data_IF_782243035400
#
_entry.id   IF_782243035400
#
_cell.length_a   1.000
_cell.length_b   1.000
_cell.length_c   1.000
_cell.angle_alpha   90.00
_cell.angle_beta   90.00
_cell.angle_gamma   90.00
#
_symmetry.space_group_name_H-M   'P 1'
#
loop_
_entity.id
_entity.type
_entity.pdbx_description
1 polymer ?
#
# COMPACT_ATOMS: atom_id res chain seq x y z
N UNK A 1 19.41 2.70 2.75
CA UNK A 1 18.40 3.27 3.09
C UNK A 1 17.37 2.04 3.33
N UNK A 2 16.53 1.84 3.97
CA UNK A 2 15.98 0.59 4.56
C UNK A 2 14.85 0.49 3.51
N UNK A 3 14.43 -1.32 3.41
CA UNK A 3 13.63 -1.31 1.99
C UNK A 3 12.80 -2.61 2.61
N UNK A 4 11.69 -2.74 2.11
CA UNK A 4 9.71 -3.03 3.07
C UNK A 4 9.88 -4.39 1.35
N UNK A 5 9.32 -4.94 1.73
CA UNK A 5 8.49 -6.06 0.79
C UNK A 5 6.65 -6.44 1.18
N UNK A 6 6.06 -6.43 0.17
CA UNK A 6 4.40 -6.33 0.42
C UNK A 6 4.68 -8.30 0.88
N UNK A 7 3.82 -8.37 1.57
CA UNK A 7 3.37 -9.89 2.43
C UNK A 7 2.51 -11.00 1.43
N UNK A 8 2.13 -10.15 0.40
CA UNK A 8 1.26 -10.85 -0.62
C UNK A 8 1.85 -11.24 -2.01
N UNK A 9 3.53 -11.13 -2.06
CA UNK A 9 4.36 -11.06 -3.22
C UNK A 9 4.04 -12.77 -3.69
N UNK A 10 3.48 -13.61 -3.21
CA UNK A 10 3.31 -15.01 -3.68
C UNK A 10 2.10 -15.50 -3.59
N UNK A 11 1.05 -14.50 -3.56
CA UNK A 11 -0.30 -15.26 -3.13
C UNK A 11 -0.76 -15.57 -4.78
N UNK A 12 -0.66 -14.91 -5.80
CA UNK A 12 -1.09 -15.85 -7.10
C UNK A 12 -0.36 -16.58 -7.87
N UNK A 13 0.83 -17.03 -6.84
CA UNK A 13 1.79 -18.56 -7.81
C UNK A 13 1.88 -19.43 -7.09
N UNK A 14 2.17 -19.00 -5.73
CA UNK A 14 2.88 -19.79 -4.45
C UNK A 14 1.59 -20.39 -3.77
N UNK A 15 1.46 -21.42 -3.56
CA UNK A 15 0.76 -21.83 -1.56
C UNK A 15 1.59 -21.75 -0.61
N UNK A 16 2.30 -20.59 -0.41
CA UNK A 16 3.37 -20.98 0.76
C UNK A 16 2.27 -20.13 2.13
N UNK A 17 2.46 -21.11 3.00
CA UNK A 17 1.74 -20.79 4.64
C UNK A 17 2.93 -19.21 5.05
N UNK A 18 2.10 -18.48 5.47
CA UNK A 18 2.78 -17.31 6.24
C UNK A 18 3.92 -17.40 7.03
N UNK A 19 3.90 -18.13 7.83
CA UNK A 19 5.14 -18.46 8.66
C UNK A 19 6.30 -18.81 7.63
N UNK A 20 6.04 -19.57 6.57
CA UNK A 20 7.20 -19.85 6.21
C UNK A 20 7.98 -18.46 4.91
N UNK A 21 6.58 -17.95 4.15
CA UNK A 21 6.98 -16.48 4.10
C UNK A 21 7.65 -15.74 4.15
N UNK A 22 7.51 -14.99 5.81
CA UNK A 22 7.53 -14.28 6.52
C UNK A 22 9.29 -14.50 6.85
N UNK A 23 9.76 -15.86 6.81
CA UNK A 23 10.89 -16.41 6.97
C UNK A 23 11.83 -16.32 5.95
N UNK A 24 11.56 -16.72 4.66
CA UNK A 24 11.83 -16.50 3.08
C UNK A 24 12.15 -15.01 3.23
N UNK A 25 11.66 -13.88 3.57
CA UNK A 25 11.74 -12.43 3.84
C UNK A 25 13.18 -11.77 3.85
N UNK A 26 12.93 -12.57 5.60
CA UNK A 26 13.56 -12.49 6.29
C UNK A 26 15.59 -13.15 6.11
N UNK A 27 15.45 -13.91 5.19
CA UNK A 27 16.27 -15.09 4.90
C UNK A 27 17.02 -14.53 4.07
N UNK A 28 16.20 -13.65 2.97
CA UNK A 28 17.22 -12.89 1.90
C UNK A 28 16.48 -11.44 2.09
N UNK A 29 17.16 -10.91 3.42
CA UNK A 29 17.74 -9.39 3.92
C UNK A 29 16.79 -8.45 4.15
N UNK A 30 15.39 -8.42 3.92
CA UNK A 30 14.51 -7.91 4.33
C UNK A 30 13.65 -7.56 5.98
N UNK A 31 14.15 -6.75 6.32
CA UNK A 31 13.69 -6.23 7.62
C UNK A 31 12.23 -5.53 7.87
N UNK A 32 11.73 -5.38 6.72
CA UNK A 32 10.29 -4.35 7.20
C UNK A 32 9.17 -5.29 5.50
N UNK A 33 7.89 -5.34 6.13
CA UNK A 33 6.91 -5.87 5.47
C UNK A 33 6.29 -4.69 5.41
N UNK A 34 5.44 -5.02 4.31
CA UNK A 34 4.01 -3.79 3.77
C UNK A 34 2.90 -4.95 4.25
N UNK A 35 2.13 -5.16 4.99
CA UNK A 35 1.17 -6.26 4.56
C UNK A 35 -0.33 -5.91 4.17
N UNK A 36 -0.22 -7.01 3.04
CA UNK A 36 -1.46 -6.41 1.68
C UNK A 36 -2.40 -8.03 1.94
N UNK A 37 -1.96 -9.13 2.74
CA UNK A 37 -2.84 -10.23 2.78
C UNK A 37 -4.08 -9.93 2.91
N UNK A 38 -5.13 -10.42 2.39
CA UNK A 38 -6.75 -10.51 2.45
C UNK A 38 -7.11 -8.36 2.15
N UNK A 39 -6.42 -7.92 1.58
CA UNK A 39 -6.76 -6.60 0.67
C UNK A 39 -7.67 -6.32 0.01
N UNK A 40 -7.87 -7.73 -0.91
CA UNK A 40 -9.31 -7.45 -1.65
C UNK A 40 -10.22 -8.67 -0.94
N UNK A 41 -10.54 -8.68 -0.25
CA UNK A 41 -11.34 -9.81 1.09
C UNK A 41 -12.66 -9.06 1.85
N UNK A 42 -13.54 -9.68 2.31
CA UNK A 42 -14.20 -9.20 3.46
C UNK A 42 -14.02 -10.04 4.94
N UNK A 43 -12.46 -10.58 5.13
CA UNK A 43 -11.90 -11.28 5.95
C UNK A 43 -11.95 -10.19 6.76
N UNK A 44 -12.13 -10.36 8.46
CA UNK A 44 -12.22 -9.43 9.57
C UNK A 44 -11.11 -10.43 10.72
N UNK A 45 -9.90 -9.82 10.63
CA UNK A 45 -9.24 -10.83 11.38
C UNK A 45 -9.80 -10.57 13.17
N UNK A 46 -9.79 -11.70 13.30
CA UNK A 46 -10.50 -11.93 15.31
C UNK A 46 -8.86 -12.06 15.93
N UNK A 47 -9.08 -11.16 17.18
CA UNK A 47 -7.94 -11.27 17.79
C UNK A 47 -7.11 -11.87 18.14
N UNK A 48 -7.58 -13.67 18.11
CA UNK A 48 -6.63 -14.58 18.00
C UNK A 48 -5.48 -14.22 16.47
N UNK A 49 -6.29 -14.10 16.03
CA UNK A 49 -5.64 -14.00 14.31
C UNK A 49 -4.58 -12.95 14.26
N UNK A 50 -4.88 -11.70 14.66
CA UNK A 50 -3.96 -10.50 14.99
C UNK A 50 -3.05 -10.45 16.07
N UNK A 51 -3.28 -11.24 17.23
CA UNK A 51 -2.04 -11.70 18.26
C UNK A 51 -1.18 -12.97 17.49
N UNK A 52 -1.96 -13.84 16.64
CA UNK A 52 -1.14 -14.73 15.42
C UNK A 52 -0.13 -13.98 14.93
N UNK A 53 -0.26 -13.18 13.63
CA UNK A 53 0.38 -12.36 13.19
C UNK A 53 1.12 -11.49 13.33
N UNK A 54 1.33 -10.41 14.50
CA UNK A 54 2.43 -10.28 15.40
C UNK A 54 2.71 -11.04 15.74
N UNK A 55 3.05 -12.15 16.36
CA UNK A 55 3.60 -13.25 16.87
C UNK A 55 4.36 -13.78 15.70
N UNK A 56 4.06 -13.66 14.59
CA UNK A 56 4.91 -14.60 13.49
C UNK A 56 5.73 -13.74 12.67
N UNK A 57 5.51 -12.38 12.83
CA UNK A 57 6.14 -11.16 12.20
C UNK A 57 7.17 -11.09 13.33
N UNK A 58 7.27 -11.03 14.37
CA UNK A 58 8.09 -10.79 15.45
C UNK A 58 9.00 -11.89 15.28
N UNK A 59 8.96 -12.96 15.57
CA UNK A 59 9.56 -14.58 15.25
C UNK A 59 10.23 -14.45 14.10
N UNK A 60 9.94 -14.16 13.28
CA UNK A 60 10.55 -13.78 11.46
C UNK A 60 11.91 -12.47 12.02
N UNK A 61 11.83 -11.88 12.76
CA UNK A 61 12.78 -11.01 12.61
C UNK A 61 12.32 -9.62 11.72
N UNK A 62 10.87 -9.55 11.55
CA UNK A 62 10.52 -8.21 10.60
C UNK A 62 9.87 -7.73 11.34
N UNK A 63 9.41 -6.29 10.96
CA UNK A 63 8.84 -5.52 11.55
C UNK A 63 7.72 -4.53 10.20
N UNK A 64 6.27 -4.77 10.43
CA UNK A 64 5.32 -4.28 9.87
C UNK A 64 5.40 -2.86 9.56
N UNK A 65 5.65 -1.92 8.57
CA UNK A 65 5.52 -0.51 8.33
C UNK A 65 4.13 0.41 8.41
N UNK A 66 3.28 -0.69 7.69
CA UNK A 66 1.86 -0.46 7.06
C UNK A 66 0.98 -1.55 6.96
N UNK A 67 -0.01 -0.94 6.91
CA UNK A 67 -1.30 -2.24 6.25
C UNK A 67 -1.97 -1.77 5.25
N UNK A 68 -2.46 -2.64 4.47
CA UNK A 68 -3.18 -2.38 3.07
C UNK A 68 -4.77 -3.09 3.27
N UNK A 69 -5.65 -1.53 3.22
CA UNK A 69 -7.10 -1.57 4.27
C UNK A 69 -7.77 -2.55 2.69
N UNK A 70 -9.44 -2.68 2.99
CA UNK A 70 -10.00 -3.27 2.18
C UNK A 70 -10.28 -2.61 1.03
N UNK A 71 -10.00 -3.14 -0.18
CA UNK A 71 -10.31 -2.34 -1.81
C UNK A 71 -11.42 -3.56 -2.54
N UNK A 72 -12.33 -3.64 -2.42
CA UNK A 72 -13.39 -4.71 -3.00
C UNK A 72 -14.22 -4.30 -3.60
N UNK A 73 -14.72 -4.65 -4.54
CA UNK A 73 -15.48 -3.85 -5.87
C UNK A 73 -17.03 -4.03 -5.51
N UNK A 74 -17.75 -4.40 -4.48
CA UNK A 74 -18.66 -4.93 -3.73
C UNK A 74 -18.97 -4.04 -2.09
N UNK A 75 -17.89 -3.51 -1.77
CA UNK A 75 -18.01 -3.19 -0.26
C UNK A 75 -16.92 -1.95 -0.40
N UNK A 76 -17.72 -0.74 -0.34
CA UNK A 76 -17.16 0.67 -1.05
C UNK A 76 -17.49 1.77 -0.14
N UNK A 77 -16.00 2.16 0.49
CA UNK A 77 -16.04 3.41 1.17
C UNK A 77 -17.28 4.62 1.15
N UNK A 78 -17.46 4.69 -0.47
CA UNK A 78 -18.75 5.48 -0.57
C UNK A 78 -19.91 5.00 -0.81
N UNK A 79 -20.55 3.63 -0.47
CA UNK A 79 -21.98 3.39 -0.73
C UNK A 79 -22.93 4.14 -0.09
N UNK A 80 -24.18 4.05 -1.15
CA UNK A 80 -25.41 5.08 -0.92
C UNK A 80 -25.85 4.29 0.25
N UNK A 81 -26.12 3.03 0.42
CA UNK A 81 -26.72 2.35 1.86
C UNK A 81 -26.02 2.53 2.73
N UNK A 82 -26.25 3.06 4.04
CA UNK A 82 -25.66 3.05 5.34
C UNK A 82 -25.03 1.49 5.89
N UNK A 83 -25.81 0.58 5.56
CA UNK A 83 -25.32 -0.92 6.22
C UNK A 83 -24.09 -1.08 4.97
N UNK A 84 -24.13 -0.69 3.85
CA UNK A 84 -22.95 -1.35 3.01
C UNK A 84 -21.53 -0.52 3.43
N UNK A 85 -21.99 0.31 4.12
CA UNK A 85 -20.76 1.90 4.16
C UNK A 85 -20.48 1.23 5.67
N UNK A 86 -21.41 1.15 6.67
CA UNK A 86 -20.97 0.26 7.89
C UNK A 86 -20.01 -0.82 7.86
N UNK A 87 -20.60 -1.73 6.85
CA UNK A 87 -19.89 -2.90 6.49
C UNK A 87 -17.98 -2.28 6.20
N UNK A 88 -17.82 -1.25 5.37
CA UNK A 88 -16.47 -1.05 5.08
C UNK A 88 -15.68 -0.84 6.59
N UNK A 89 -16.66 -0.07 6.94
CA UNK A 89 -16.09 1.18 8.15
C UNK A 89 -15.25 -0.18 9.29
N UNK A 90 -16.16 -1.35 9.80
CA UNK A 90 -15.55 -2.44 9.99
C UNK A 90 -14.56 -3.01 9.58
N UNK A 91 -14.37 -3.18 8.37
CA UNK A 91 -13.21 -3.59 7.87
C UNK A 91 -11.93 -2.94 8.24
N UNK A 92 -12.53 -1.42 7.80
CA UNK A 92 -11.28 -0.73 8.07
C UNK A 92 -10.94 -0.71 9.87
N UNK A 93 -11.81 -0.14 10.37
CA UNK A 93 -11.44 -0.30 11.83
C UNK A 93 -10.33 -1.72 12.22
N UNK A 94 -10.89 -2.56 11.56
CA UNK A 94 -10.29 -3.82 11.90
C UNK A 94 -8.70 -3.86 11.50
N UNK A 95 -8.58 -3.25 10.08
CA UNK A 95 -7.41 -3.02 9.80
C UNK A 95 -6.32 -1.75 10.45
N UNK A 96 -7.16 -1.28 11.31
CA UNK A 96 -6.39 -0.42 11.83
C UNK A 96 -6.18 -0.38 13.29
N UNK A 97 -6.81 -1.34 14.01
CA UNK A 97 -6.01 -1.99 15.42
C UNK A 97 -5.65 -3.26 15.20
N UNK A 98 -5.23 -4.04 13.66
CA UNK A 98 -4.75 -4.79 13.31
C UNK A 98 -2.86 -3.87 13.17
N UNK A 99 -3.30 -3.20 12.17
CA UNK A 99 -2.13 -2.06 12.01
C UNK A 99 -1.33 -1.60 13.26
N UNK A 100 -1.95 -1.21 14.32
CA UNK A 100 -1.65 -1.26 15.26
C UNK A 100 -0.57 -2.24 16.51
N UNK A 101 -1.10 -2.88 16.39
CA UNK A 101 -1.12 -4.20 16.89
C UNK A 101 0.22 -5.06 16.32
N UNK A 102 0.39 -4.91 15.00
CA UNK A 102 1.77 -5.27 14.42
C UNK A 102 2.86 -3.85 14.21
N UNK A 103 2.53 -3.40 14.56
CA UNK A 103 3.69 -2.11 15.01
C UNK A 103 3.66 -1.19 13.61
N UNK A 104 2.93 -1.27 12.53
CA UNK A 104 2.78 0.09 11.78
C UNK A 104 1.87 1.29 12.19
N UNK A 105 2.20 1.91 11.60
CA UNK A 105 1.59 3.94 11.90
C UNK A 105 0.91 4.49 10.03
N UNK A 106 0.73 3.14 9.52
CA UNK A 106 -0.23 3.96 8.15
C UNK A 106 -1.28 2.64 7.89
N UNK A 107 -2.50 2.80 7.62
CA UNK A 107 -3.96 2.16 6.66
C UNK A 107 -3.49 2.91 5.31
N UNK A 108 -2.97 2.01 4.23
CA UNK A 108 -3.97 2.21 2.97
C UNK A 108 -5.11 1.98 2.23
N UNK A 109 -5.46 3.71 2.19
CA UNK A 109 -7.11 2.97 1.01
C UNK A 109 -7.42 3.57 0.01
N UNK A 110 -7.97 3.32 -0.63
CA UNK A 110 -8.18 2.99 -2.34
C UNK A 110 -9.43 4.32 -2.16
N UNK A 111 -9.35 5.43 -2.56
CA UNK A 111 -10.35 6.51 -3.14
C UNK A 111 -11.55 6.22 -3.47
N UNK A 112 -12.74 6.65 -3.42
CA UNK A 112 -14.25 6.08 -4.24
C UNK A 112 -13.72 6.22 -5.24
N UNK A 113 -13.57 5.24 -6.36
CA UNK A 113 -13.75 5.26 -7.77
C UNK A 113 -15.28 6.09 -8.13
N UNK A 114 -14.14 7.38 -9.51
CA UNK A 114 -15.26 7.98 -10.11
C UNK A 114 -16.60 7.17 -10.62
N UNK A 115 -17.40 7.88 -10.57
CA UNK A 115 -18.54 7.69 -11.29
C UNK A 115 -19.54 8.63 -12.44
N UNK A 116 -19.18 8.55 -13.48
CA UNK A 116 -19.66 9.87 -13.88
C UNK A 116 -19.02 10.97 -13.84
N UNK A 117 -19.34 12.31 -14.41
CA UNK A 117 -18.49 13.31 -14.40
C UNK A 117 -18.63 13.98 -13.20
N UNK A 118 -19.60 14.22 -12.34
CA UNK A 118 -19.33 14.85 -11.03
C UNK A 118 -18.98 13.41 -9.90
N UNK A 119 -17.33 13.56 -9.59
CA UNK A 119 -17.03 13.41 -8.55
C UNK A 119 -16.98 13.69 -7.20
N UNK A 120 -17.77 14.90 -7.02
CA UNK A 120 -18.10 15.26 -5.23
C UNK A 120 -19.09 15.00 -4.38
N UNK A 121 -20.32 13.69 -4.72
CA UNK A 121 -20.91 13.27 -4.07
C UNK A 121 -20.66 12.06 -3.60
N UNK A 122 -20.03 11.00 -4.12
CA UNK A 122 -18.67 9.92 -3.77
C UNK A 122 -17.89 10.42 -3.05
N UNK A 123 -17.31 11.65 -2.72
CA UNK A 123 -16.25 12.26 -2.03
C UNK A 123 -17.01 12.69 -0.86
N UNK A 124 -18.01 13.23 -0.67
CA UNK A 124 -18.79 13.81 0.48
C UNK A 124 -19.64 12.32 1.19
N UNK A 125 -19.56 11.37 0.51
CA UNK A 125 -20.27 9.98 1.08
C UNK A 125 -19.13 9.30 1.72
N UNK A 126 -17.95 9.77 1.33
CA UNK A 126 -17.00 8.73 2.16
C UNK A 126 -16.42 9.53 3.47
N UNK A 127 -16.38 10.80 3.37
CA UNK A 127 -16.27 11.79 4.38
C UNK A 127 -16.91 11.25 6.11
N UNK A 128 -18.21 10.16 5.65
CA UNK A 128 -18.57 9.57 7.08
C UNK A 128 -17.58 8.66 7.53
N UNK A 129 -16.78 8.19 6.77
CA UNK A 129 -16.30 6.83 7.63
C UNK A 129 -15.28 7.54 7.89
N UNK A 130 -14.35 8.79 7.27
CA UNK A 130 -13.24 8.96 7.95
C UNK A 130 -14.05 9.83 9.47
N UNK A 131 -14.86 10.40 9.09
CA UNK A 131 -15.29 11.22 10.51
C UNK A 131 -15.55 9.87 11.99
N UNK A 132 -16.08 8.54 11.45
CA UNK A 132 -16.10 7.80 12.46
C UNK A 132 -14.81 6.71 12.90
N UNK A 133 -13.48 7.02 11.96
CA UNK A 133 -12.31 6.37 12.16
C UNK A 133 -11.36 7.37 12.73
N UNK A 134 -11.67 8.71 12.71
CA UNK A 134 -10.98 9.54 13.23
C UNK A 134 -10.47 9.24 14.58
N UNK A 135 -11.10 9.20 15.75
CA UNK A 135 -10.57 9.21 16.88
C UNK A 135 -10.02 7.87 17.09
N UNK A 136 -10.46 6.67 16.55
CA UNK A 136 -9.80 5.43 16.60
C UNK A 136 -8.20 5.22 16.04
N UNK A 137 -8.27 6.07 15.06
CA UNK A 137 -7.09 6.55 14.46
C UNK A 137 -5.95 7.57 15.14
N UNK A 138 -6.64 8.57 15.77
CA UNK A 138 -5.81 9.50 16.92
C UNK A 138 -5.16 8.53 17.79
N UNK A 139 -6.40 7.78 18.92
CA UNK A 139 -5.86 6.85 19.86
C UNK A 139 -4.54 6.19 19.70
N UNK A 140 -4.93 5.07 18.45
CA UNK A 140 -3.45 4.36 17.81
C UNK A 140 -2.55 4.60 17.31
N UNK A 141 -2.38 6.30 16.71
CA UNK A 141 -1.40 6.74 15.87
C UNK A 141 -1.21 6.03 15.05
N UNK A 142 -2.65 5.80 14.17
CA UNK A 142 -2.60 5.30 12.89
C UNK A 142 -3.24 6.78 11.69
N UNK A 143 -2.47 6.53 10.41
CA UNK A 143 -2.51 7.68 9.32
C UNK A 143 -3.22 6.84 8.38
N UNK A 144 -4.42 7.06 7.72
CA UNK A 144 -5.07 7.01 6.52
C UNK A 144 -4.19 7.48 5.23
N UNK A 145 -3.88 6.22 4.48
CA UNK A 145 -2.75 6.98 3.60
C UNK A 145 -3.56 6.47 1.66
N UNK A 146 -3.76 7.82 1.45
CA UNK A 146 -4.60 7.84 0.08
C UNK A 146 -4.15 7.27 -0.87
N UNK A 147 -4.12 6.10 -1.58
CA UNK A 147 -3.32 5.94 -2.94
C UNK A 147 -4.08 6.32 -3.98
N UNK A 148 -3.12 6.52 -5.12
CA UNK A 148 -3.50 6.45 -6.37
C UNK A 148 -3.63 5.43 -7.07
N UNK A 149 -4.72 5.10 -7.45
CA UNK A 149 -5.14 3.79 -8.48
C UNK A 149 -5.67 4.75 -9.34
N UNK A 150 -6.38 5.75 -9.71
CA UNK A 150 -7.20 5.78 -11.08
C UNK A 150 -6.66 7.11 -11.40
N UNK A 151 -6.80 7.61 -12.99
CA UNK A 151 -6.37 8.67 -13.34
C UNK A 151 -7.02 10.05 -12.56
N UNK A 152 -8.27 9.89 -12.36
CA UNK A 152 -8.41 10.82 -11.45
C UNK A 152 -8.67 11.51 -9.96
N UNK A 153 -7.93 10.29 -9.67
CA UNK A 153 -7.68 10.25 -8.19
C UNK A 153 -6.90 11.03 -7.37
N UNK A 154 -6.08 12.20 -8.09
CA UNK A 154 -5.84 13.28 -7.74
C UNK A 154 -6.42 14.28 -7.04
N UNK A 155 -7.87 14.45 -7.81
CA UNK A 155 -8.76 14.81 -7.32
C UNK A 155 -9.15 14.74 -5.63
N UNK A 156 -9.48 13.36 -5.94
CA UNK A 156 -10.28 12.59 -4.55
C UNK A 156 -8.53 12.91 -3.45
N UNK A 157 -7.55 12.99 -4.07
CA UNK A 157 -6.33 12.88 -2.78
C UNK A 157 -6.67 14.03 -2.61
N UNK A 158 -6.23 15.29 -3.68
CA UNK A 158 -6.32 16.66 -3.10
C UNK A 158 -7.36 16.97 -2.04
N UNK A 159 -8.30 16.89 -2.19
CA UNK A 159 -9.86 16.95 -1.21
C UNK A 159 -9.94 15.85 -0.01
N UNK A 160 -8.82 15.25 0.27
CA UNK A 160 -9.03 14.80 1.42
C UNK A 160 -7.68 15.37 2.05
N UNK A 161 -6.68 15.81 1.45
CA UNK A 161 -5.38 16.01 1.89
C UNK A 161 -6.24 17.57 2.27
N UNK A 162 -6.62 18.15 1.60
CA UNK A 162 -7.23 19.72 1.77
C UNK A 162 -7.91 19.68 3.36
N UNK A 163 -8.64 18.71 3.39
CA UNK A 163 -9.65 18.57 4.26
C UNK A 163 -9.45 17.75 5.70
N UNK A 164 -8.37 17.53 6.02
CA UNK A 164 -7.66 16.45 6.75
C UNK A 164 -6.16 16.89 7.31
N UNK A 165 -5.82 17.35 9.03
CA UNK A 165 -4.40 17.08 9.21
C UNK A 165 -3.78 15.96 8.46
N UNK A 166 -2.22 16.02 8.56
CA UNK A 166 -1.22 15.33 8.18
C UNK A 166 -1.35 14.00 9.13
N UNK A 167 -1.68 13.79 10.29
CA UNK A 167 -1.31 13.24 11.65
C UNK A 167 -2.32 11.66 11.32
N UNK A 168 -3.55 12.65 10.52
CA UNK A 168 -4.78 11.54 10.48
C UNK A 168 -5.01 10.80 8.73
N UNK A 169 -4.75 12.38 7.92
CA UNK A 169 -4.57 11.33 6.20
C UNK A 169 -3.64 11.71 5.73
N UNK A 170 -3.31 11.09 4.93
CA UNK A 170 -1.65 10.85 4.49
C UNK A 170 -1.50 10.45 2.91
N UNK A 171 -0.78 10.53 2.36
CA UNK A 171 -0.61 10.22 0.82
C UNK A 171 0.33 9.01 0.17
N UNK A 172 -0.49 7.78 -0.12
CA UNK A 172 0.09 6.75 -0.67
C UNK A 172 0.79 6.75 -1.62
N UNK A 173 1.60 6.68 -2.84
CA UNK A 173 2.55 6.81 -3.78
C UNK A 173 2.31 5.33 -4.01
N UNK A 174 1.17 4.88 -5.17
CA UNK A 174 1.84 3.90 -6.43
C UNK A 174 1.85 4.25 -7.98
N UNK A 175 3.39 3.95 -7.83
CA UNK A 175 4.31 4.29 -9.14
C UNK A 175 4.11 3.65 -10.21
N UNK A 176 3.21 2.18 -10.06
CA UNK A 176 2.63 1.70 -11.57
C UNK A 176 1.36 2.25 -11.65
N UNK A 177 0.23 2.33 -10.98
CA UNK A 177 -0.65 3.50 -11.06
C UNK A 177 -0.13 4.55 -11.89
N UNK A 178 0.79 5.39 -11.23
CA UNK A 178 1.01 6.74 -12.08
C UNK A 178 1.57 6.43 -13.33
N UNK A 179 2.19 5.46 -13.79
CA UNK A 179 2.79 5.35 -14.96
C UNK A 179 1.57 4.90 -15.94
N UNK A 180 0.69 4.31 -15.72
CA UNK A 180 -0.32 3.86 -16.53
C UNK A 180 -1.10 4.92 -16.64
N UNK A 181 -1.31 5.47 -15.96
CA UNK A 181 -1.77 7.25 -15.46
C UNK A 181 -1.46 8.61 -16.20
N UNK A 182 -0.19 8.16 -16.51
CA UNK A 182 0.53 9.18 -17.17
C UNK A 182 0.41 10.12 -16.62
N UNK A 183 0.20 10.64 -14.87
CA UNK A 183 0.01 11.85 -13.66
C UNK A 183 0.70 11.66 -12.56
N UNK A 184 2.09 11.05 -13.26
CA UNK A 184 3.34 11.29 -12.26
C UNK A 184 3.50 12.92 -11.87
N UNK A 185 3.94 13.55 -12.57
CA UNK A 185 3.66 15.16 -12.43
C UNK A 185 2.76 15.84 -11.26
N UNK A 186 2.04 15.32 -11.47
CA UNK A 186 0.48 16.02 -10.67
C UNK A 186 0.91 15.22 -9.41
N UNK A 187 1.12 14.15 -8.87
CA UNK A 187 0.85 13.29 -7.56
C UNK A 187 2.23 13.99 -6.99
N UNK A 188 3.32 14.39 -7.75
CA UNK A 188 4.57 15.28 -7.03
C UNK A 188 4.15 16.15 -5.96
N UNK A 189 3.10 16.92 -6.62
CA UNK A 189 2.76 18.10 -5.32
C UNK A 189 2.03 17.54 -4.46
N UNK A 190 2.34 16.53 -4.14
CA UNK A 190 1.82 15.96 -2.47
C UNK A 190 3.14 14.94 -1.64
N UNK A 191 4.32 15.71 -2.11
CA UNK A 191 5.12 14.54 -1.66
C UNK A 191 5.21 14.94 -0.05
N UNK A 192 4.95 16.41 0.39
CA UNK A 192 5.06 16.79 1.87
C UNK A 192 3.70 15.85 2.58
N UNK A 193 3.25 15.56 1.75
CA UNK A 193 1.89 14.44 2.62
C UNK A 193 1.97 13.03 2.46
N UNK A 194 3.41 12.90 2.04
CA UNK A 194 3.89 11.26 1.72
C UNK A 194 4.19 10.26 2.63
N UNK A 195 3.28 9.54 2.87
CA UNK A 195 3.31 8.44 3.95
C UNK A 195 3.21 6.94 3.99
N UNK A 196 2.92 6.41 2.92
CA UNK A 196 3.36 5.33 2.28
C UNK A 196 3.76 4.62 0.93
N UNK A 197 4.24 4.18 0.33
CA UNK A 197 4.36 3.74 -0.67
C UNK A 197 4.19 2.39 -1.67
N UNK A 198 4.26 2.45 -2.32
CA UNK A 198 3.63 1.07 -3.54
C UNK A 198 4.45 1.12 -4.50
N UNK A 199 5.79 0.70 -4.54
CA UNK A 199 6.61 0.81 -5.71
C UNK A 199 6.96 -0.39 -6.49
N UNK A 200 6.31 -0.74 -8.31
CA UNK A 200 6.47 -1.64 -8.20
C UNK A 200 6.60 -0.96 -10.05
N UNK A 201 6.76 -1.70 -10.88
CA UNK A 201 7.41 -1.69 -12.39
C UNK A 201 6.70 -2.02 -13.55
N UNK A 202 5.82 -1.50 -14.54
CA UNK A 202 5.29 -1.90 -16.03
C UNK A 202 5.25 -1.24 -16.62
N UNK A 203 4.76 -1.60 -17.49
CA UNK A 203 5.20 -1.07 -19.49
C UNK A 203 4.27 0.01 -19.51
N UNK A 204 3.39 0.66 -18.79
CA UNK A 204 2.08 1.83 -18.54
C UNK A 204 0.87 1.27 -19.70
N UNK A 205 0.65 -0.46 -19.45
CA UNK A 205 -0.23 -0.86 -20.26
C UNK A 205 -1.16 -1.52 -19.06
N UNK A 206 -0.25 -2.04 -18.13
CA UNK A 206 -1.15 -3.05 -17.47
C UNK A 206 -0.40 -2.78 -16.31
N UNK A 207 -1.32 -2.95 -15.19
CA UNK A 207 -0.96 -2.83 -13.60
C UNK A 207 -0.02 -4.72 -13.19
N UNK A 208 1.33 -4.73 -13.67
CA UNK A 208 1.85 -5.98 -13.64
C UNK A 208 2.68 -6.22 -12.40
N UNK A 209 2.69 -5.46 -11.86
CA UNK A 209 3.77 -5.29 -10.31
C UNK A 209 4.58 -5.97 -10.24
N UNK A 210 5.99 -5.64 -11.56
CA UNK A 210 7.10 -6.43 -11.64
C UNK A 210 8.48 -5.32 -10.63
N UNK A 211 9.22 -5.91 -10.50
CA UNK A 211 10.45 -5.42 -9.70
C UNK A 211 11.03 -4.15 -10.63
N UNK A 212 11.88 -2.51 -10.27
CA UNK A 212 12.42 -2.25 -10.88
C UNK A 212 13.00 -2.73 -11.93
N UNK A 213 13.19 -2.00 -13.30
CA UNK A 213 13.75 -2.01 -14.31
C UNK A 213 13.11 -3.15 -15.32
N UNK A 214 12.09 -3.77 -14.55
CA UNK A 214 11.42 -4.82 -15.67
C UNK A 214 10.40 -3.93 -16.42
N UNK A 215 10.47 -2.87 -16.55
CA UNK A 215 9.03 -2.14 -17.35
C UNK A 215 9.98 -0.89 -17.90
N UNK A 216 9.19 0.44 -17.59
CA UNK A 216 9.81 1.64 -18.64
C UNK A 216 9.32 3.07 -17.62
N UNK A 217 9.48 2.52 -16.19
CA UNK A 217 9.31 3.75 -15.16
C UNK A 217 10.75 4.18 -15.11
N UNK A 218 10.69 5.65 -15.13
CA UNK A 218 12.19 6.60 -14.64
C UNK A 218 12.46 6.33 -13.11
N UNK A 219 12.63 5.82 -12.98
CA UNK A 219 13.33 5.10 -11.10
C UNK A 219 14.09 5.95 -10.68
N UNK A 220 14.75 6.74 -11.74
CA UNK A 220 15.82 8.14 -11.55
C UNK A 220 15.29 9.26 -10.67
N UNK A 221 14.17 9.82 -11.60
CA UNK A 221 13.20 10.66 -11.00
C UNK A 221 12.19 9.79 -9.85
N UNK A 222 12.24 9.16 -9.71
CA UNK A 222 10.73 8.59 -8.39
C UNK A 222 11.63 8.83 -7.62
N UNK A 223 13.14 7.93 -7.58
CA UNK A 223 14.01 8.00 -6.32
C UNK A 223 14.39 9.81 -5.95
N UNK A 224 14.49 10.81 -6.63
CA UNK A 224 14.83 12.33 -6.45
C UNK A 224 13.97 12.32 -5.75
N UNK A 225 12.72 12.52 -6.48
CA UNK A 225 11.16 12.72 -5.84
C UNK A 225 11.26 12.22 -4.35
N UNK A 226 11.09 11.05 -4.29
CA UNK A 226 10.96 10.64 -2.55
C UNK A 226 12.21 10.55 -1.56
N UNK A 227 13.71 11.40 -2.75
CA UNK A 227 14.25 12.27 -1.25
C UNK A 227 14.08 13.17 -1.39
N UNK A 228 13.31 14.31 -2.00
CA UNK A 228 13.12 15.54 -1.74
C UNK A 228 12.06 15.86 -1.08
N UNK A 229 10.50 14.50 -0.78
CA UNK A 229 9.37 14.45 0.19
C UNK A 229 9.68 14.02 1.22
N UNK A 230 11.27 14.15 1.90
CA UNK A 230 11.68 13.82 3.17
C UNK A 230 10.82 12.75 3.65
N UNK A 231 10.62 11.59 3.11
CA UNK A 231 9.43 10.24 3.12
C UNK A 231 11.15 9.78 4.18
N UNK A 232 10.61 8.95 5.44
CA UNK A 232 11.98 8.72 6.08
C UNK A 232 11.08 6.72 6.77
N UNK A 233 10.37 6.47 5.91
CA UNK A 233 9.89 5.51 6.33
C UNK A 233 10.80 4.41 5.38
N UNK A 234 10.88 2.99 6.00
CA UNK A 234 11.76 2.05 4.29
C UNK A 234 10.61 2.37 3.33
N UNK A 235 11.84 1.60 2.41
CA UNK A 235 11.03 1.88 0.84
C UNK A 235 10.43 0.81 0.91
N UNK A 236 9.04 0.82 0.75
CA UNK A 236 8.18 -0.37 -0.03
C UNK A 236 7.83 -0.80 -1.69
N UNK A 237 8.07 -2.27 -1.65
CA UNK A 237 8.29 -2.64 -3.07
C UNK A 237 7.37 -3.55 -3.51
N UNK A 238 5.81 -2.97 -4.15
CA UNK A 238 4.83 -3.81 -3.96
C UNK A 238 4.92 -4.85 -5.49
N UNK A 239 5.83 -5.84 -4.88
CA UNK A 239 5.93 -6.54 -5.90
C UNK A 239 5.11 -8.13 -5.97
N UNK A 240 4.67 -8.71 -6.60
CA UNK A 240 4.10 -9.87 -7.06
C UNK A 240 4.61 -10.83 -8.30
N UNK A 241 4.98 -11.85 -7.65
CA UNK A 241 5.54 -12.69 -8.39
C UNK A 241 4.55 -13.23 -9.66
N UNK A 242 4.50 -13.72 -10.94
CA UNK A 242 3.78 -13.63 -11.69
C UNK A 242 4.62 -14.70 -13.20
N UNK A 243 4.25 -15.89 -12.79
CA UNK A 243 4.48 -16.94 -13.67
C UNK A 243 5.09 -16.64 -15.42
N UNK A 244 3.85 -15.93 -15.39
CA UNK A 244 4.15 -15.64 -17.58
C UNK A 244 5.33 -15.02 -17.87
N UNK A 245 6.05 -13.96 -16.26
CA UNK A 245 6.58 -13.18 -16.41
C UNK A 245 8.51 -13.36 -15.79
N UNK A 246 8.13 -14.82 -14.98
CA UNK A 246 9.42 -15.46 -14.41
C UNK A 246 9.23 -16.96 -13.98
N UNK A 247 9.92 -17.58 -14.34
CA UNK A 247 9.36 -19.01 -14.33
C UNK A 247 9.89 -19.93 -13.24
N UNK A 248 11.25 -19.10 -12.21
CA UNK A 248 11.67 -19.50 -11.08
C UNK A 248 11.13 -20.00 -10.28
N UNK A 249 11.22 -20.80 -9.11
CA UNK A 249 10.78 -20.85 -7.51
C UNK A 249 10.78 -19.22 -6.36
N UNK A 250 10.11 -19.17 -5.56
CA UNK A 250 10.06 -18.35 -4.90
C UNK A 250 11.43 -17.75 -4.54
N UNK A 251 12.67 -18.42 -4.17
CA UNK A 251 13.87 -18.08 -3.43
C UNK A 251 14.49 -17.27 -4.55
N UNK A 252 14.68 -18.21 -6.25
CA UNK A 252 15.20 -17.12 -6.98
C UNK A 252 14.55 -15.82 -7.50
N UNK A 253 12.84 -15.96 -7.04
CA UNK A 253 12.18 -14.45 -7.69
C UNK A 253 12.49 -13.63 -6.64
N UNK A 254 12.90 -13.86 -5.03
CA UNK A 254 13.06 -12.88 -4.53
C UNK A 254 15.06 -12.18 -4.37
N UNK A 255 15.67 -13.63 -4.76
CA UNK A 255 17.01 -13.10 -5.48
C UNK A 255 17.10 -12.35 -6.42
N UNK A 256 15.95 -12.44 -7.32
CA UNK A 256 15.86 -11.26 -8.43
C UNK A 256 15.29 -10.06 -8.46
N UNK A 257 14.45 -10.00 -7.59
CA UNK A 257 13.77 -8.84 -6.98
C UNK A 257 14.67 -8.09 -6.04
N UNK A 258 15.57 -8.66 -5.28
CA UNK A 258 16.68 -7.58 -4.35
C UNK A 258 17.58 -7.31 -4.94
N UNK A 259 18.18 -8.16 -6.01
CA UNK A 259 18.98 -7.20 -7.10
C UNK A 259 18.46 -6.17 -7.38
N UNK A 260 17.25 -6.19 -8.40
CA UNK A 260 16.93 -5.21 -8.74
C UNK A 260 16.48 -3.82 -7.69
N UNK A 261 16.10 -4.24 -6.21
CA UNK A 261 15.88 -3.09 -5.89
C UNK A 261 17.30 -2.61 -4.86
N UNK A 262 18.62 -3.37 -4.96
CA UNK A 262 19.87 -2.77 -4.70
C UNK A 262 20.58 -2.14 -5.67
N UNK A 263 19.71 -2.69 -7.40
CA UNK A 263 20.03 -1.10 -8.08
C UNK A 263 19.61 0.11 -8.07
N UNK A 264 17.97 -0.21 -7.51
CA UNK A 264 17.18 1.23 -7.36
C UNK A 264 17.79 1.97 -6.70
N UNK A 265 18.05 1.58 -5.55
CA UNK A 265 18.77 2.24 -4.45
C UNK A 265 19.95 2.73 -4.23
N UNK A 266 20.89 2.36 -5.22
CA UNK A 266 21.91 2.54 -5.86
C UNK A 266 22.26 3.53 -6.71
N UNK A 267 21.08 4.36 -7.21
CA UNK A 267 20.98 5.01 -8.20
C UNK A 267 21.94 6.11 -8.22
N UNK A 268 22.67 6.66 -8.85
CA UNK A 268 23.12 8.06 -8.33
C UNK A 268 21.83 9.40 -8.96
N UNK A 269 22.12 10.02 -7.77
CA UNK A 269 21.53 10.97 -7.67
C UNK A 269 22.24 12.57 -7.07
N UNK A 270 22.42 13.23 -8.16
CA UNK A 270 22.75 14.06 -8.31
C UNK A 270 22.03 15.18 -8.04
#
# INVERSE_FOLDING_TARGET
MDVSITSDMFNYSFKIEMKKKLRIFAEHGFKYIHWCDDWNSDVVYSQKEIRRYSQLIETAGLRCIDVHGTATSSIRIDAEEDALQDQYLRLLENRIEFCSSVGGDAVVIHPPRRRGKDYSPSLKRSLRVFEKVRRLCEELGITLAIENCFPEDEEAISFYLDKFPPEFVGFCFDSGHAHINGNFDQLMGFGERLKALHLHDNKGEKDDHQPPFWGTIDWKRILRWIKDSRYAKPINFEITHNPEFFSGNADEYLEYSMSAIQKFISLPID
#
